data_IF_085227895856
#
_entry.id   IF_085227895856
#
_cell.length_a   1.000
_cell.length_b   1.000
_cell.length_c   1.000
_cell.angle_alpha   90.00
_cell.angle_beta   90.00
_cell.angle_gamma   90.00
#
_symmetry.space_group_name_H-M   'P 1'
#
loop_
_entity.id
_entity.type
_entity.pdbx_description
1 polymer ?
#
# COMPACT_ATOMS: atom_id res chain seq x y z
N UNK A 1 -28.46 -9.07 -11.34
CA UNK A 1 -28.07 -8.72 -10.04
C UNK A 1 -27.05 -7.94 -10.27
N UNK A 2 -26.94 -6.40 -10.48
CA UNK A 2 -25.45 -6.11 -11.15
C UNK A 2 -25.83 -4.17 -10.83
N UNK A 3 -25.73 -4.03 -9.26
CA UNK A 3 -25.65 -2.63 -8.86
C UNK A 3 -24.11 -2.40 -9.17
N UNK A 4 -24.19 -1.64 -10.07
CA UNK A 4 -22.71 -1.23 -10.68
C UNK A 4 -22.47 0.60 -10.27
N UNK A 5 -23.01 0.92 -8.35
CA UNK A 5 -22.57 1.87 -7.67
C UNK A 5 -20.53 1.65 -8.15
N UNK A 6 -20.21 2.54 -8.72
CA UNK A 6 -18.47 2.98 -8.35
C UNK A 6 -18.10 3.03 -7.66
N UNK A 7 -18.56 2.90 -6.25
CA UNK A 7 -17.95 3.45 -5.39
C UNK A 7 -16.38 2.73 -4.96
N UNK A 8 -15.50 3.72 -4.89
CA UNK A 8 -14.37 2.87 -4.56
C UNK A 8 -14.63 2.48 -3.02
N UNK A 9 -13.88 1.48 -3.03
CA UNK A 9 -13.84 0.83 -1.15
C UNK A 9 -12.47 0.66 -1.04
N UNK A 10 -11.87 1.12 0.11
CA UNK A 10 -10.82 0.87 0.62
C UNK A 10 -10.77 -0.66 1.49
N UNK A 11 -9.31 -0.57 0.64
CA UNK A 11 -9.21 -2.47 1.35
C UNK A 11 -8.55 -2.79 2.99
N UNK A 12 -8.03 -1.82 3.38
CA UNK A 12 -7.93 -1.84 4.57
C UNK A 12 -9.17 -2.12 5.91
N UNK A 13 -10.55 -0.90 5.31
CA UNK A 13 -11.36 -0.90 6.37
C UNK A 13 -12.39 -1.26 5.63
N UNK A 14 -12.87 -1.42 4.06
CA UNK A 14 -14.02 -1.91 3.72
C UNK A 14 -14.89 -1.42 3.37
N UNK A 15 -14.27 0.44 4.23
CA UNK A 15 -15.27 1.34 3.87
C UNK A 15 -15.70 2.67 2.81
N UNK A 16 -16.35 2.78 2.49
CA UNK A 16 -16.26 3.66 1.18
C UNK A 16 -15.03 4.79 1.15
N UNK A 17 -14.42 5.23 -0.17
CA UNK A 17 -13.11 5.88 -0.05
C UNK A 17 -13.41 7.18 -0.76
N UNK A 18 -13.33 8.36 -0.96
CA UNK A 18 -13.72 9.20 -2.03
C UNK A 18 -12.74 9.32 -2.27
N UNK A 19 -13.21 10.47 -3.69
CA UNK A 19 -11.75 10.59 -4.76
C UNK A 19 -10.93 11.59 -3.94
N UNK A 20 -11.46 12.60 -2.98
CA UNK A 20 -10.27 13.61 -2.04
C UNK A 20 -9.51 12.78 -0.96
N UNK A 21 -9.62 11.60 -0.89
CA UNK A 21 -8.98 10.82 0.10
C UNK A 21 -8.19 9.52 -0.27
N UNK A 22 -9.02 9.71 -1.08
CA UNK A 22 -8.03 7.74 -2.41
C UNK A 22 -6.94 7.58 -2.44
N UNK A 23 -6.21 6.91 -1.76
CA UNK A 23 -5.09 6.15 -2.12
C UNK A 23 -5.13 5.41 -3.34
N UNK A 24 -4.43 5.34 -4.32
CA UNK A 24 -4.23 4.01 -5.00
C UNK A 24 -3.03 3.79 -5.14
N UNK A 25 -3.10 2.10 -4.91
CA UNK A 25 -1.20 1.70 -4.10
C UNK A 25 -1.84 0.51 -4.86
N UNK A 26 -0.77 -0.06 -5.91
CA UNK A 26 -1.06 -1.27 -6.45
C UNK A 26 -1.84 -1.71 -7.15
N UNK A 27 -2.81 -1.09 -7.64
CA UNK A 27 -4.01 -1.38 -8.38
C UNK A 27 -5.09 -1.44 -7.23
N UNK A 28 -4.73 -0.94 -6.02
CA UNK A 28 -5.85 -0.95 -4.72
C UNK A 28 -6.37 0.18 -4.34
N UNK A 29 -7.36 0.43 -3.43
CA UNK A 29 -7.46 1.56 -2.91
C UNK A 29 -7.97 1.88 -1.33
N UNK A 30 -7.30 2.98 -0.57
CA UNK A 30 -6.94 3.17 0.74
C UNK A 30 -7.17 4.63 1.05
N UNK A 31 -7.57 4.78 2.35
CA UNK A 31 -7.68 5.97 2.66
C UNK A 31 -6.09 6.60 3.22
N UNK A 32 -6.50 7.66 3.04
CA UNK A 32 -5.08 8.45 3.26
C UNK A 32 -4.62 8.18 5.18
N UNK A 33 -5.45 7.69 5.88
CA UNK A 33 -5.24 7.62 7.32
C UNK A 33 -5.19 5.98 7.69
N UNK A 34 -5.64 4.88 6.49
CA UNK A 34 -5.20 4.01 6.40
C UNK A 34 -4.31 3.28 5.73
N UNK A 35 -3.66 4.50 5.36
CA UNK A 35 -2.62 3.63 4.47
C UNK A 35 -1.41 3.49 5.55
N UNK A 36 -0.89 2.52 6.11
CA UNK A 36 -0.05 2.37 6.99
C UNK A 36 0.64 1.11 6.92
N UNK A 37 1.55 0.57 7.50
CA UNK A 37 2.30 -1.06 7.46
C UNK A 37 1.58 -2.12 7.88
N UNK A 38 1.69 -2.89 7.25
CA UNK A 38 0.61 -3.81 7.85
C UNK A 38 1.07 -4.79 8.85
N UNK A 39 2.50 -4.59 9.27
CA UNK A 39 3.59 -5.18 10.58
C UNK A 39 3.23 -4.41 11.79
N UNK A 40 3.50 -2.82 11.06
CA UNK A 40 3.58 -2.66 12.71
C UNK A 40 2.88 -1.23 12.84
N UNK A 41 1.32 -1.09 12.23
CA UNK A 41 0.73 0.33 11.55
C UNK A 41 0.95 1.71 11.53
N UNK A 42 2.40 1.61 11.46
CA UNK A 42 2.80 2.67 11.18
C UNK A 42 2.64 3.80 9.88
N UNK A 43 1.89 5.14 10.10
CA UNK A 43 1.77 5.87 9.34
C UNK A 43 2.80 5.69 7.90
N UNK A 44 2.17 5.35 6.81
CA UNK A 44 3.31 5.69 5.47
C UNK A 44 2.38 6.43 4.40
N UNK A 45 3.11 7.23 3.50
CA UNK A 45 2.79 8.27 2.48
C UNK A 45 3.22 7.55 0.79
N UNK A 46 2.12 8.28 0.04
CA UNK A 46 2.70 7.59 -1.29
C UNK A 46 3.70 7.83 -1.81
N UNK A 47 4.74 8.77 -1.06
CA UNK A 47 6.33 8.62 -1.40
C UNK A 47 6.79 8.25 -0.43
N UNK A 48 6.66 7.48 0.47
CA UNK A 48 7.97 6.52 1.14
C UNK A 48 6.65 5.12 1.62
N UNK A 49 6.13 4.19 0.60
CA UNK A 49 5.74 3.30 1.05
C UNK A 49 6.31 1.90 0.16
N UNK A 50 6.40 0.51 0.39
CA UNK A 50 6.75 -0.02 -0.07
C UNK A 50 5.36 -0.79 -0.42
N UNK A 51 4.84 -1.52 -1.52
CA UNK A 51 3.46 -2.58 -1.54
C UNK A 51 4.07 -4.23 -2.15
N UNK A 52 4.03 -5.13 -1.24
CA UNK A 52 4.21 -6.47 -1.66
C UNK A 52 3.13 -7.34 -1.74
N UNK A 53 2.55 -7.89 -2.66
CA UNK A 53 1.80 -8.84 -2.57
C UNK A 53 0.26 -7.97 -2.57
N UNK A 54 -0.21 -7.12 -2.63
CA UNK A 54 -1.48 -5.36 -2.21
C UNK A 54 -1.08 -5.65 -0.96
N UNK A 55 0.03 -5.43 0.01
CA UNK A 55 0.20 -5.38 1.45
C UNK A 55 1.21 -4.60 1.57
N UNK A 56 0.84 -3.49 2.39
CA UNK A 56 1.96 -1.93 2.68
C UNK A 56 2.71 -2.37 3.95
N UNK A 57 4.16 -2.06 3.12
CA UNK A 57 4.71 -1.81 4.19
C UNK A 57 5.46 -0.80 4.16
N UNK A 58 6.51 -0.30 5.33
CA UNK A 58 7.77 0.86 5.72
C UNK A 58 8.38 0.18 5.28
N UNK A 59 9.79 1.34 4.56
CA UNK A 59 10.83 0.70 4.43
C UNK A 59 12.14 -0.30 4.70
N UNK A 60 12.05 -0.06 6.17
CA UNK A 60 12.50 -1.10 7.05
C UNK A 60 12.13 -2.48 6.77
N UNK A 61 10.39 -2.72 6.86
CA UNK A 61 10.16 -3.80 7.45
C UNK A 61 10.06 -4.37 5.85
N UNK A 62 9.63 -3.39 4.53
CA UNK A 62 9.84 -4.39 3.62
C UNK A 62 11.07 -4.88 3.20
N UNK A 63 11.96 -4.01 3.55
CA UNK A 63 13.78 -4.48 2.98
C UNK A 63 14.21 -5.41 3.62
N UNK A 64 13.32 -5.94 5.58
CA UNK A 64 13.38 -7.14 5.95
C UNK A 64 13.38 -8.39 5.59
N UNK A 65 11.84 -8.12 4.92
CA UNK A 65 11.31 -8.78 4.31
C UNK A 65 11.53 -9.46 2.67
N UNK A 66 11.49 -8.35 2.33
CA UNK A 66 12.57 -8.56 0.62
C UNK A 66 14.00 -10.02 1.14
N UNK A 67 14.60 -9.43 2.01
CA UNK A 67 16.01 -10.22 2.93
C UNK A 67 15.42 -11.73 3.24
N UNK A 68 14.67 -11.91 3.72
CA UNK A 68 14.00 -13.12 4.25
C UNK A 68 13.47 -14.15 3.13
N UNK A 69 12.33 -13.70 1.63
CA UNK A 69 11.89 -13.82 0.79
C UNK A 69 12.93 -14.16 -0.11
N UNK A 70 14.01 -13.71 -0.64
CA UNK A 70 15.45 -13.94 -1.17
C UNK A 70 14.86 -13.76 -2.75
N UNK A 71 16.24 -13.00 -2.85
CA UNK A 71 16.93 -12.36 -4.39
C UNK A 71 15.88 -11.25 -5.01
N UNK A 72 17.14 -9.53 -4.87
CA UNK A 72 17.07 -9.16 -6.15
C UNK A 72 16.50 -7.71 -5.86
N UNK A 73 17.74 -7.03 -5.62
CA UNK A 73 18.32 -5.86 -5.43
C UNK A 73 17.53 -4.81 -6.62
N UNK A 74 16.75 -3.82 -5.78
CA UNK A 74 16.77 -2.44 -6.48
C UNK A 74 17.87 -1.47 -5.61
N UNK A 75 19.17 -1.67 -6.05
CA UNK A 75 20.27 -1.11 -5.87
C UNK A 75 19.78 0.74 -6.19
N UNK A 76 19.59 1.42 -5.91
CA UNK A 76 19.28 2.57 -6.38
C UNK A 76 20.73 2.81 -7.89
N UNK A 77 20.06 3.23 -9.15
CA UNK A 77 21.45 3.49 -9.88
C UNK A 77 21.17 5.09 -9.64
N UNK A 78 21.90 5.34 -9.23
CA UNK A 78 22.62 6.74 -10.20
C UNK A 78 24.25 6.83 -9.80
N UNK A 79 25.18 6.71 -10.99
CA UNK A 79 26.90 6.68 -10.53
C UNK A 79 27.06 7.94 -9.79
#
# INVERSE_FOLDING_TARGET
>A
MSSFGTQTKCKACDKTVYAAEVISAGGVNYHNTCFRCSHCNGRLALSNYSCLDGTLFCKPHFEQLLKEKGSGALKSSSR
#
